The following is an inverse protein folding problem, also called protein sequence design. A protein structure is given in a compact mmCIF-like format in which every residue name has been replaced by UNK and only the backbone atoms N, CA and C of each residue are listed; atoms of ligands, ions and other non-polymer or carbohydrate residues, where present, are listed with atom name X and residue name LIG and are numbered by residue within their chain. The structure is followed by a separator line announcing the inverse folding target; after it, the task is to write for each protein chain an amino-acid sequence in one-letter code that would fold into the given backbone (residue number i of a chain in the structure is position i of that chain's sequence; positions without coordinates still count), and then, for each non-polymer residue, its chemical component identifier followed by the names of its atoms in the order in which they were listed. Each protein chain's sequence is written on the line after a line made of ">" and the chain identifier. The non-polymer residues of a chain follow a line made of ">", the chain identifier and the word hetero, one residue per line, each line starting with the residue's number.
data_IF_439704299500
#
_entry.id   IF_439704299500
#
_cell.length_a   1.000
_cell.length_b   1.000
_cell.length_c   1.000
_cell.angle_alpha   90.00
_cell.angle_beta   90.00
_cell.angle_gamma   90.00
#
_symmetry.space_group_name_H-M   'P 1'
#
loop_
_entity.id
_entity.type
_entity.pdbx_description
1 polymer ?
#
# COMPACT_ATOMS: atom_id res chain seq x y z
N UNK A 1 -1.99 9.71 -3.22
CA UNK A 1 -2.26 9.69 -4.49
C UNK A 1 -3.03 11.17 -5.46
N UNK A 2 -3.82 11.54 -4.76
CA UNK A 2 -4.36 12.70 -5.65
C UNK A 2 -2.98 13.89 -5.34
N UNK A 3 -2.46 14.05 -4.40
CA UNK A 3 -1.06 14.92 -4.42
C UNK A 3 -0.06 15.27 -5.08
N UNK A 4 0.27 13.94 -4.96
CA UNK A 4 1.24 13.25 -6.47
C UNK A 4 1.00 13.75 -7.70
N UNK A 5 -0.13 12.99 -8.25
CA UNK A 5 -0.76 13.44 -9.25
C UNK A 5 -0.89 15.26 -9.98
N UNK A 6 -1.24 15.99 -8.81
CA UNK A 6 -0.92 17.15 -8.92
C UNK A 6 0.50 17.67 -9.11
N UNK A 7 0.96 17.33 -8.56
CA UNK A 7 2.48 17.60 -8.70
C UNK A 7 3.41 17.73 -9.51
N UNK A 8 3.29 16.32 -10.25
CA UNK A 8 3.83 15.87 -11.39
C UNK A 8 3.06 15.55 -12.80
N UNK A 9 1.42 15.49 -12.77
CA UNK A 9 0.41 15.28 -13.65
C UNK A 9 0.46 13.88 -13.93
N UNK A 10 -0.65 13.28 -14.31
CA UNK A 10 -1.28 12.21 -14.30
C UNK A 10 -0.38 11.20 -15.73
N UNK A 11 0.35 12.09 -16.58
CA UNK A 11 1.23 10.98 -17.82
C UNK A 11 2.61 10.86 -17.54
N UNK A 12 2.94 12.13 -16.13
CA UNK A 12 4.78 12.04 -15.97
C UNK A 12 5.00 10.64 -15.67
N UNK A 13 6.13 10.38 -15.79
CA UNK A 13 7.33 8.82 -15.40
C UNK A 13 7.16 8.88 -13.64
N UNK A 14 7.49 10.28 -13.06
CA UNK A 14 7.63 10.58 -12.20
C UNK A 14 5.82 9.71 -10.77
N UNK A 15 4.70 10.47 -11.87
CA UNK A 15 3.50 9.21 -11.60
C UNK A 15 3.20 8.61 -11.84
N UNK A 16 3.54 7.76 -13.03
CA UNK A 16 3.06 6.63 -14.00
C UNK A 16 3.93 5.29 -13.24
N UNK A 17 4.67 5.54 -13.68
CA UNK A 17 6.15 4.67 -13.35
C UNK A 17 6.60 4.38 -11.90
N UNK A 18 6.99 5.29 -11.09
CA UNK A 18 7.67 5.61 -9.93
C UNK A 18 6.33 4.86 -8.70
N UNK A 19 5.24 6.63 -8.46
CA UNK A 19 4.56 6.73 -7.41
C UNK A 19 3.03 5.55 -8.12
N UNK A 20 2.74 5.39 -9.58
CA UNK A 20 1.65 4.54 -9.57
C UNK A 20 1.97 3.18 -9.40
N UNK A 21 3.22 2.43 -9.82
CA UNK A 21 3.35 1.13 -9.60
C UNK A 21 3.31 0.55 -8.00
N UNK A 22 3.99 1.87 -7.17
CA UNK A 22 4.11 1.46 -5.84
C UNK A 22 3.02 1.70 -5.23
N UNK A 23 1.97 2.80 -5.07
CA UNK A 23 0.79 3.00 -4.96
C UNK A 23 -0.15 1.95 -5.05
N UNK A 24 -0.13 1.18 -6.52
CA UNK A 24 -1.01 0.07 -6.96
C UNK A 24 -0.64 -1.29 -6.38
N UNK A 25 0.54 -1.49 -5.98
CA UNK A 25 1.17 -2.67 -5.33
C UNK A 25 0.06 -2.33 -3.50
N UNK A 26 0.72 -1.00 -3.16
CA UNK A 26 0.10 -1.32 -1.66
C UNK A 26 -1.30 -1.21 -1.67
N UNK A 27 -2.57 -0.67 -2.67
CA UNK A 27 -3.73 -0.80 -2.89
C UNK A 27 -4.10 -2.31 -3.13
N UNK A 28 -3.38 -3.38 -3.96
CA UNK A 28 -3.59 -4.53 -4.10
C UNK A 28 -3.54 -5.27 -2.64
N UNK A 29 -2.30 -5.26 -2.07
CA UNK A 29 -1.78 -5.92 -0.83
C UNK A 29 -3.25 -5.43 0.52
N UNK A 30 -3.23 -3.79 0.57
CA UNK A 30 -4.63 -3.18 1.82
C UNK A 30 -6.01 -4.11 1.38
N UNK A 31 -5.81 -3.77 0.03
CA UNK A 31 -7.49 -4.94 -0.64
C UNK A 31 -7.36 -6.48 0.00
N UNK A 32 -6.45 -7.18 -0.93
CA UNK A 32 -6.17 -8.41 -0.06
C UNK A 32 -6.45 -8.67 1.24
N UNK A 33 -6.06 -7.53 2.52
CA UNK A 33 -5.75 -7.83 4.08
C UNK A 33 -7.35 -7.55 3.83
N UNK A 34 -7.15 -6.68 3.65
CA UNK A 34 -8.82 -6.14 3.79
C UNK A 34 -10.41 -6.88 3.57
N UNK A 35 -9.69 -7.94 2.34
CA UNK A 35 -11.15 -8.97 1.65
C UNK A 35 -10.58 -9.94 3.02
N UNK A 36 -9.99 -10.70 3.50
CA UNK A 36 -9.07 -11.12 4.18
C UNK A 36 -9.73 -10.99 5.62
N UNK A 37 -9.77 -10.20 5.99
CA UNK A 37 -10.49 -9.52 7.69
C UNK A 37 -12.27 -9.67 6.99
N UNK A 38 -12.88 -9.29 5.97
CA UNK A 38 -14.02 -9.12 5.69
C UNK A 38 -14.35 -10.88 5.65
N UNK A 39 -13.85 -11.90 4.88
CA UNK A 39 -13.60 -13.45 5.19
C UNK A 39 -14.13 -14.20 6.28
N UNK A 40 -12.99 -13.32 7.47
CA UNK A 40 -12.70 -13.51 9.05
C UNK A 40 -14.50 -13.51 9.42
N UNK A 41 -15.08 -12.50 9.02
CA UNK A 41 -16.60 -12.13 9.77
C UNK A 41 -17.57 -12.57 8.75
N UNK A 42 -17.26 -13.29 7.71
CA UNK A 42 -18.25 -14.40 7.30
C UNK A 42 -17.76 -15.81 7.47
N UNK A 43 -17.59 -15.98 8.77
CA UNK A 43 -17.85 -17.18 9.32
C UNK A 43 -16.82 -18.54 8.72
N UNK A 44 -15.95 -18.20 8.35
CA UNK A 44 -14.53 -19.22 8.35
C UNK A 44 -14.13 -19.25 9.62
N UNK A 45 -13.68 -20.88 9.91
CA UNK A 45 -12.95 -21.20 10.89
C UNK A 45 -12.27 -20.56 11.01
N UNK A 46 -11.88 -19.51 12.82
CA UNK A 46 -11.12 -18.85 13.36
C UNK A 46 -9.76 -19.19 13.24
N UNK A 47 -9.35 -20.46 12.83
CA UNK A 47 -8.10 -20.90 12.69
C UNK A 47 -7.19 -21.13 11.32
N UNK A 48 -8.31 -20.56 9.80
CA UNK A 48 -7.82 -21.10 8.88
C UNK A 48 -6.77 -19.45 7.85
N UNK A 49 -7.47 -18.38 8.81
CA UNK A 49 -6.40 -17.15 8.32
C UNK A 49 -5.89 -16.36 9.43
N UNK A 50 -4.83 -16.91 10.06
CA UNK A 50 -4.27 -16.29 10.68
C UNK A 50 -3.50 -15.26 10.41
N UNK A 51 -3.48 -13.93 10.62
CA UNK A 51 -2.47 -13.18 10.37
C UNK A 51 -1.38 -13.49 11.80
N UNK A 52 -0.05 -13.35 11.90
CA UNK A 52 0.75 -13.47 12.41
C UNK A 52 1.48 -11.98 12.59
N UNK A 53 2.48 -12.10 13.64
CA UNK A 53 3.59 -11.34 13.91
C UNK A 53 4.12 -10.83 12.35
N UNK A 54 4.54 -11.39 11.99
CA UNK A 54 5.26 -11.53 10.58
C UNK A 54 4.62 -10.27 9.84
N UNK A 55 3.19 -10.93 9.64
CA UNK A 55 2.50 -10.31 8.47
C UNK A 55 2.33 -8.59 8.89
N UNK A 56 2.41 -8.27 9.94
CA UNK A 56 1.78 -7.52 10.93
C UNK A 56 2.70 -6.25 10.55
N UNK A 57 4.66 -6.75 10.70
CA UNK A 57 5.41 -6.16 10.39
C UNK A 57 5.77 -5.95 8.76
N UNK A 58 5.57 -6.94 8.25
CA UNK A 58 5.75 -6.74 6.67
C UNK A 58 5.00 -5.43 6.08
N UNK A 59 3.81 -5.54 6.38
CA UNK A 59 2.42 -4.05 6.17
C UNK A 59 3.25 -3.06 7.08
N UNK A 60 3.98 -3.18 8.22
CA UNK A 60 4.42 -2.36 8.68
C UNK A 60 5.59 -1.29 8.06
N UNK A 61 6.66 -2.31 8.14
CA UNK A 61 7.72 -2.25 7.34
C UNK A 61 7.29 -1.55 5.52
N UNK A 62 6.35 -2.04 4.76
CA UNK A 62 6.14 -2.21 3.02
C UNK A 62 5.65 0.06 3.56
N UNK A 63 4.33 0.26 4.91
CA UNK A 63 4.08 1.61 4.89
C UNK A 63 4.69 2.28 5.08
N UNK A 64 6.14 2.43 6.26
CA UNK A 64 7.21 3.36 6.22
C UNK A 64 8.18 3.71 4.96
N UNK A 65 8.28 2.44 4.57
CA UNK A 65 8.73 2.79 2.92
C UNK A 65 8.48 3.74 1.78
N UNK A 66 6.86 3.30 1.87
CA UNK A 66 6.22 4.21 0.94
C UNK A 66 5.93 5.58 1.60
N UNK A 67 6.22 5.73 3.02
CA UNK A 67 6.14 7.34 3.63
C UNK A 67 7.04 8.00 3.34
N UNK A 68 8.49 7.53 3.48
CA UNK A 68 10.15 8.06 3.45
C UNK A 68 9.94 8.13 1.67
N UNK A 69 9.28 7.19 1.14
CA UNK A 69 9.74 7.84 -0.87
C UNK A 69 8.73 8.76 -0.91
N UNK A 70 7.53 9.13 0.10
CA UNK A 70 7.13 10.08 -0.59
C UNK A 70 7.51 11.68 -0.02
N UNK A 71 8.03 11.35 1.12
CA UNK A 71 8.76 12.48 1.79
C UNK A 71 10.18 13.06 0.77
N UNK A 72 10.50 11.89 0.03
CA UNK A 72 11.94 12.02 -0.50
C UNK A 72 11.48 12.86 -1.99
N UNK A 73 10.68 12.01 -2.53
CA UNK A 73 9.68 12.58 -4.12
C UNK A 73 9.50 14.13 -3.58
N UNK A 74 8.88 14.47 -2.67
CA UNK A 74 8.26 15.88 -2.23
C UNK A 74 9.43 16.56 -1.35
N UNK A 75 10.46 16.21 -1.28
CA UNK A 75 11.69 16.82 -0.70
C UNK A 75 12.78 17.02 -2.20
N UNK A 76 12.82 16.19 -2.71
CA UNK A 76 13.12 16.54 -4.25
C UNK A 76 13.11 17.95 -5.08
N UNK A 77 13.70 19.46 -4.67
CA UNK A 77 13.59 20.63 -5.98
C UNK A 77 14.06 20.09 -7.10
#
# INVERSE_FOLDING_TARGET
>A
DKIVKEKFGKDSFNYRERWGRAYSRFEHLASLDLHLEHLKQEQYMTGDVKIGKDDAEHILIVTKLLIKYVEELLGEE
#
